data_IF_950043766431
#
_entry.id   IF_950043766431
#
_cell.length_a   1.000
_cell.length_b   1.000
_cell.length_c   1.000
_cell.angle_alpha   90.00
_cell.angle_beta   90.00
_cell.angle_gamma   90.00
#
_symmetry.space_group_name_H-M   'P 1'
#
loop_
_entity.id
_entity.type
_entity.pdbx_description
1 polymer ?
#
# COMPACT_ATOMS: atom_id res chain seq x y z
N UNK A 1 -4.60 -7.47 -5.88
CA UNK A 1 -6.72 -7.55 -6.21
C UNK A 1 -6.54 -6.49 -7.60
N UNK A 2 -6.44 -7.52 -8.21
CA UNK A 2 -6.77 -7.41 -9.71
C UNK A 2 -7.46 -8.73 -10.47
N UNK A 3 -8.88 -8.66 -10.64
CA UNK A 3 -9.26 -9.76 -11.53
C UNK A 3 -9.60 -9.43 -12.55
N UNK A 4 -8.94 -9.67 -13.39
CA UNK A 4 -8.90 -9.40 -15.26
C UNK A 4 -9.99 -10.16 -15.58
N UNK A 5 -10.94 -9.58 -16.02
CA UNK A 5 -11.46 -10.01 -16.65
C UNK A 5 -12.00 -9.30 -18.22
N UNK A 6 -11.56 -10.59 -19.12
CA UNK A 6 -11.34 -9.97 -20.78
C UNK A 6 -12.45 -10.04 -21.77
N UNK A 7 -13.87 -9.29 -21.29
CA UNK A 7 -14.68 -8.68 -22.04
C UNK A 7 -15.12 -7.19 -21.38
N UNK A 8 -14.48 -6.18 -21.73
CA UNK A 8 -14.31 -4.63 -21.44
C UNK A 8 -14.12 -3.91 -22.56
N UNK A 9 -14.96 -4.20 -24.07
CA UNK A 9 -14.61 -3.64 -24.96
C UNK A 9 -15.50 -2.63 -25.28
N UNK A 10 -16.72 -2.12 -24.63
CA UNK A 10 -17.82 -1.59 -24.94
C UNK A 10 -18.28 -0.70 -23.47
N UNK A 11 -18.89 0.48 -23.56
CA UNK A 11 -20.01 0.91 -22.91
C UNK A 11 -19.28 2.12 -21.66
N UNK A 12 -18.83 2.99 -22.11
CA UNK A 12 -18.87 4.42 -21.59
C UNK A 12 -19.80 5.27 -22.11
N UNK A 13 -20.85 5.07 -22.89
CA UNK A 13 -21.50 5.88 -23.49
C UNK A 13 -22.84 6.41 -22.16
N UNK A 14 -22.94 5.54 -20.99
CA UNK A 14 -24.32 5.63 -20.24
C UNK A 14 -23.98 6.92 -19.15
N UNK A 15 -22.80 7.63 -19.14
CA UNK A 15 -22.88 8.43 -17.80
C UNK A 15 -23.27 10.10 -17.97
N UNK A 16 -23.89 10.50 -19.02
CA UNK A 16 -24.20 11.69 -19.04
C UNK A 16 -26.19 11.30 -19.07
N UNK A 17 -26.75 13.08 -18.14
CA UNK A 17 -27.86 12.72 -17.99
C UNK A 17 -28.09 13.80 -19.21
N UNK A 18 -29.14 12.69 -19.94
CA UNK A 18 -30.07 13.21 -20.86
C UNK A 18 -31.43 12.90 -21.66
N UNK A 19 -32.08 13.99 -20.63
CA UNK A 19 -33.54 13.75 -21.53
C UNK A 19 -34.18 15.31 -22.18
N UNK A 20 -34.77 15.64 -22.82
CA UNK A 20 -36.40 15.00 -22.70
C UNK A 20 -36.38 14.86 -24.62
N UNK A 21 -36.92 14.02 -25.18
CA UNK A 21 -37.62 14.11 -26.88
C UNK A 21 -38.38 12.57 -27.54
N UNK A 22 -39.79 12.96 -26.65
CA UNK A 22 -41.06 12.79 -27.82
C UNK A 22 -40.85 10.92 -28.01
N UNK A 23 -42.37 10.58 -27.76
CA UNK A 23 -43.30 9.94 -28.56
C UNK A 23 -43.33 8.65 -29.17
N UNK A 24 -44.44 7.85 -29.08
CA UNK A 24 -45.03 6.78 -29.87
C UNK A 24 -45.37 5.59 -28.91
N UNK A 25 -46.71 5.24 -28.61
CA UNK A 25 -46.99 4.44 -27.59
C UNK A 25 -47.68 3.24 -28.58
N UNK A 26 -47.62 2.00 -28.32
CA UNK A 26 -49.04 1.02 -28.45
C UNK A 26 -48.36 -0.78 -28.49
N UNK A 27 -49.05 -1.34 -27.88
CA UNK A 27 -48.59 -2.40 -26.76
C UNK A 27 -48.66 -4.01 -27.53
N UNK A 28 -48.13 -5.22 -26.81
CA UNK A 28 -48.91 -6.27 -27.12
C UNK A 28 -47.51 -7.35 -26.54
N UNK A 29 -48.08 -8.55 -25.37
CA UNK A 29 -47.78 -9.57 -24.96
C UNK A 29 -46.81 -10.10 -24.70
N UNK A 30 -46.58 -10.65 -23.83
CA UNK A 30 -45.67 -11.92 -23.12
C UNK A 30 -44.87 -12.40 -22.43
N UNK A 31 -45.57 -12.10 -20.98
CA UNK A 31 -45.10 -12.65 -19.56
C UNK A 31 -44.50 -13.76 -19.43
N UNK A 32 -43.08 -13.86 -19.88
CA UNK A 32 -42.49 -15.31 -19.16
C UNK A 32 -41.12 -15.28 -18.07
N UNK A 33 -41.66 -15.46 -17.15
CA UNK A 33 -40.85 -15.16 -15.74
C UNK A 33 -39.22 -15.07 -16.33
N UNK A 34 -38.41 -14.73 -16.03
CA UNK A 34 -37.02 -14.60 -16.51
C UNK A 34 -36.82 -14.04 -14.95
N UNK A 35 -35.77 -15.23 -14.49
CA UNK A 35 -35.34 -14.45 -13.11
C UNK A 35 -34.33 -13.75 -13.37
N UNK A 36 -34.51 -12.38 -12.41
CA UNK A 36 -33.33 -11.49 -12.79
C UNK A 36 -31.91 -11.81 -11.96
N UNK A 37 -31.74 -11.68 -12.56
CA UNK A 37 -29.85 -11.84 -12.70
C UNK A 37 -29.69 -10.32 -12.64
N UNK A 38 -29.18 -9.79 -11.22
CA UNK A 38 -29.15 -8.55 -11.23
C UNK A 38 -28.18 -8.20 -11.87
N UNK A 39 -27.57 -7.53 -13.03
CA UNK A 39 -26.55 -6.83 -13.56
C UNK A 39 -26.40 -6.12 -13.19
N UNK A 40 -24.59 -6.73 -12.25
CA UNK A 40 -24.13 -5.76 -11.39
C UNK A 40 -23.07 -4.78 -12.42
N UNK A 41 -23.85 -3.56 -12.14
CA UNK A 41 -23.39 -2.27 -12.57
C UNK A 41 -22.06 -2.15 -13.38
N UNK A 42 -21.11 -1.02 -14.12
CA UNK A 42 -19.79 -1.18 -14.34
C UNK A 42 -19.07 -1.02 -12.63
N UNK A 43 -18.08 -1.47 -12.50
CA UNK A 43 -16.96 -1.58 -11.46
C UNK A 43 -16.54 -0.81 -11.89
N UNK A 44 -16.49 0.36 -10.55
CA UNK A 44 -15.54 1.40 -10.86
C UNK A 44 -14.27 1.08 -10.47
N UNK A 45 -13.06 2.06 -10.83
CA UNK A 45 -11.50 2.19 -10.64
C UNK A 45 -11.71 1.69 -9.35
N UNK A 46 -12.31 1.70 -7.78
CA UNK A 46 -11.99 1.15 -6.73
C UNK A 46 -12.91 -0.17 -6.43
N UNK A 47 -13.09 -0.83 -5.52
CA UNK A 47 -14.15 -1.82 -5.17
C UNK A 47 -14.23 -1.10 -3.92
N UNK A 48 -13.64 -0.22 -3.22
CA UNK A 48 -14.18 0.05 -2.04
C UNK A 48 -14.59 1.91 -2.23
N UNK A 49 -14.32 2.79 -3.35
CA UNK A 49 -14.71 4.00 -3.30
C UNK A 49 -15.62 4.14 -4.73
N UNK A 50 -17.49 4.23 -4.78
CA UNK A 50 -17.87 4.85 -5.75
C UNK A 50 -17.33 5.50 -6.68
N UNK A 51 -17.46 5.75 -7.91
CA UNK A 51 -16.79 6.62 -9.26
C UNK A 51 -17.28 7.80 -9.23
N UNK A 52 -18.15 7.70 -8.37
CA UNK A 52 -19.07 9.51 -8.07
C UNK A 52 -18.25 10.36 -7.08
N UNK A 53 -18.00 9.22 -5.84
CA UNK A 53 -16.94 10.18 -4.83
C UNK A 53 -15.52 10.13 -5.23
N UNK A 54 -15.19 9.26 -6.18
CA UNK A 54 -13.67 9.55 -6.75
C UNK A 54 -13.83 10.77 -7.84
N UNK A 55 -14.60 11.12 -8.66
CA UNK A 55 -14.70 12.34 -9.24
C UNK A 55 -14.53 13.79 -8.50
N UNK A 56 -16.09 13.23 -7.14
CA UNK A 56 -15.85 14.93 -6.66
C UNK A 56 -14.84 14.78 -5.52
N UNK A 57 -14.15 13.90 -5.25
CA UNK A 57 -13.12 14.05 -4.34
C UNK A 57 -12.18 14.60 -5.17
N UNK A 58 -12.15 14.57 -6.20
CA UNK A 58 -10.67 14.68 -7.19
C UNK A 58 -11.06 16.21 -7.54
N UNK A 59 -12.00 16.73 -6.99
CA UNK A 59 -12.23 17.97 -7.47
C UNK A 59 -12.35 19.31 -6.54
N UNK A 60 -11.31 19.02 -5.67
CA UNK A 60 -10.85 20.43 -4.88
C UNK A 60 -10.43 21.15 -5.67
N UNK A 61 -9.74 21.15 -6.49
CA UNK A 61 -9.39 22.13 -7.97
C UNK A 61 -10.39 22.07 -8.60
N UNK A 62 -10.63 22.99 -10.26
CA UNK A 62 -11.18 23.04 -11.25
C UNK A 62 -10.19 22.23 -12.37
N UNK A 63 -8.46 22.29 -12.02
CA UNK A 63 -7.48 21.75 -12.81
C UNK A 63 -7.25 20.20 -12.38
N UNK A 64 -7.47 20.22 -11.34
CA UNK A 64 -7.55 18.73 -10.81
C UNK A 64 -8.35 17.83 -11.56
N UNK A 65 -9.73 18.47 -11.07
CA UNK A 65 -11.13 17.65 -11.22
C UNK A 65 -10.78 17.38 -13.13
N UNK A 66 -10.47 18.42 -14.27
CA UNK A 66 -10.12 18.65 -15.43
C UNK A 66 -9.22 17.24 -15.88
N UNK A 67 -8.28 17.46 -15.05
CA UNK A 67 -7.15 16.59 -15.43
C UNK A 67 -7.95 14.97 -14.96
N UNK A 68 -8.36 14.81 -13.81
CA UNK A 68 -8.75 13.29 -13.86
C UNK A 68 -10.17 12.82 -14.81
N UNK A 69 -10.58 13.89 -14.71
CA UNK A 69 -12.10 13.80 -15.89
C UNK A 69 -11.35 13.56 -16.85
N UNK A 70 -9.88 14.39 -17.35
CA UNK A 70 -9.77 14.03 -18.90
C UNK A 70 -8.79 12.85 -18.85
N UNK A 71 -8.24 12.35 -17.61
CA UNK A 71 -7.40 11.18 -17.14
C UNK A 71 -9.05 9.88 -17.86
N UNK A 72 -9.99 9.53 -16.76
CA UNK A 72 -10.89 8.69 -16.92
C UNK A 72 -11.46 9.19 -18.33
N UNK A 73 -11.65 10.08 -18.78
CA UNK A 73 -12.61 10.08 -20.28
C UNK A 73 -11.61 9.67 -21.38
N UNK A 74 -10.52 9.48 -20.95
CA UNK A 74 -9.29 9.04 -22.05
C UNK A 74 -9.42 7.51 -22.64
N UNK A 75 -9.73 6.90 -21.66
CA UNK A 75 -9.85 5.81 -21.71
C UNK A 75 -8.75 4.79 -21.96
N UNK A 76 -7.44 4.92 -21.75
CA UNK A 76 -6.43 5.14 -22.16
C UNK A 76 -5.55 4.59 -20.61
N UNK A 77 -6.15 5.13 -19.28
CA UNK A 77 -5.45 4.66 -18.20
C UNK A 77 -5.92 3.81 -17.38
N UNK A 78 -5.42 3.11 -16.71
CA UNK A 78 -5.93 1.98 -15.36
C UNK A 78 -6.44 2.55 -14.26
N UNK A 79 -7.07 1.52 -14.11
CA UNK A 79 -7.81 2.02 -12.59
C UNK A 79 -7.21 2.01 -11.76
N UNK A 80 -5.83 1.87 -11.52
CA UNK A 80 -4.85 2.27 -10.37
C UNK A 80 -4.21 3.71 -10.24
N UNK A 81 -4.06 3.93 -11.55
CA UNK A 81 -3.45 5.46 -11.98
C UNK A 81 -5.02 6.40 -11.51
N UNK A 82 -5.69 6.16 -11.89
CA UNK A 82 -7.06 6.98 -11.43
C UNK A 82 -7.48 7.13 -10.18
N UNK A 83 -7.49 6.36 -9.18
CA UNK A 83 -7.41 6.05 -7.81
C UNK A 83 -5.63 6.99 -7.23
N UNK A 84 -4.48 6.44 -7.92
CA UNK A 84 -3.88 7.48 -7.26
C UNK A 84 -3.65 9.27 -7.78
N UNK A 85 -4.88 9.40 -8.48
CA UNK A 85 -5.18 10.80 -9.55
C UNK A 85 -5.48 11.56 -8.26
N UNK A 86 -6.17 11.08 -7.26
CA UNK A 86 -5.93 11.78 -6.18
C UNK A 86 -5.29 12.93 -5.45
N UNK A 87 -4.06 12.28 -5.88
CA UNK A 87 -2.87 12.99 -5.34
C UNK A 87 -1.76 13.43 -5.90
N UNK A 88 -2.31 13.96 -6.87
CA UNK A 88 -1.53 14.63 -7.85
C UNK A 88 0.05 14.66 -7.81
N UNK A 89 0.64 15.34 -6.82
CA UNK A 89 1.90 15.77 -6.29
C UNK A 89 2.50 13.94 -6.14
N UNK A 90 1.67 13.39 -5.61
CA UNK A 90 2.16 11.94 -5.21
C UNK A 90 2.48 10.92 -6.86
N UNK A 91 1.04 11.26 -7.66
CA UNK A 91 1.12 10.32 -8.43
C UNK A 91 2.21 11.15 -9.73
N UNK A 92 2.81 12.33 -9.40
CA UNK A 92 3.91 12.29 -10.45
C UNK A 92 5.32 11.98 -10.11
N UNK A 93 5.39 11.66 -8.89
CA UNK A 93 6.61 10.41 -8.03
C UNK A 93 6.48 9.20 -8.97
N UNK A 94 5.23 8.91 -8.47
CA UNK A 94 5.30 7.35 -8.56
C UNK A 94 5.05 7.17 -10.28
N UNK A 95 4.65 8.00 -11.30
CA UNK A 95 4.68 7.44 -12.51
C UNK A 95 6.17 7.81 -13.08
N UNK A 96 7.05 8.41 -12.67
CA UNK A 96 8.15 8.93 -13.03
C UNK A 96 8.79 7.22 -12.76
N UNK A 97 8.79 6.90 -11.10
CA UNK A 97 9.52 5.56 -11.32
C UNK A 97 8.79 4.48 -12.11
N UNK A 98 7.07 4.22 -11.91
CA UNK A 98 7.03 3.13 -12.29
C UNK A 98 7.18 3.11 -14.31
N UNK A 99 7.65 4.34 -15.07
CA UNK A 99 7.68 4.64 -16.21
C UNK A 99 9.56 4.23 -16.61
N UNK A 100 10.46 4.43 -15.46
CA UNK A 100 11.53 3.95 -15.25
C UNK A 100 11.82 2.65 -15.50
N UNK A 101 10.88 1.95 -14.63
CA UNK A 101 11.16 0.32 -14.22
C UNK A 101 10.54 -0.53 -15.03
N UNK A 102 9.14 0.35 -15.60
CA UNK A 102 8.96 -0.50 -17.19
C UNK A 102 9.32 -0.61 -18.22
N UNK A 103 9.12 0.43 -18.64
CA UNK A 103 9.05 1.20 -19.62
C UNK A 103 10.24 2.05 -20.10
N UNK A 104 11.55 2.02 -19.71
CA UNK A 104 12.80 2.77 -20.14
C UNK A 104 13.72 1.68 -20.12
N UNK A 105 14.95 2.10 -21.08
CA UNK A 105 15.56 0.86 -20.94
C UNK A 105 16.77 1.02 -19.54
N UNK A 106 17.26 0.11 -19.63
CA UNK A 106 18.07 -0.43 -18.58
C UNK A 106 18.52 -1.60 -17.95
N UNK A 107 19.42 -2.43 -16.89
CA UNK A 107 20.33 -3.43 -16.62
C UNK A 107 19.74 -4.83 -17.35
N UNK A 108 17.91 -4.96 -17.50
CA UNK A 108 17.42 -6.05 -17.24
C UNK A 108 16.69 -5.78 -18.27
N UNK A 109 16.42 -6.81 -19.52
CA UNK A 109 15.52 -6.62 -20.82
C UNK A 109 14.07 -6.53 -20.43
N UNK A 110 13.54 -6.03 -21.08
CA UNK A 110 11.84 -5.16 -20.72
C UNK A 110 11.10 -6.62 -20.33
N UNK A 111 10.99 -7.54 -21.31
CA UNK A 111 10.39 -8.99 -20.55
C UNK A 111 10.95 -9.67 -19.38
N UNK A 112 11.97 -9.59 -18.88
CA UNK A 112 12.38 -9.47 -17.22
C UNK A 112 12.15 -8.94 -16.64
N UNK A 113 11.80 -7.66 -16.52
CA UNK A 113 11.66 -6.20 -15.55
C UNK A 113 9.68 -7.08 -15.68
N UNK A 114 8.99 -7.55 -16.48
CA UNK A 114 7.85 -7.59 -16.18
C UNK A 114 7.64 -9.25 -15.48
N UNK A 115 8.11 -10.35 -16.09
CA UNK A 115 8.21 -11.28 -15.31
C UNK A 115 8.35 -11.30 -14.07
N UNK A 116 9.30 -10.35 -13.62
CA UNK A 116 10.07 -10.11 -12.16
C UNK A 116 8.63 -9.36 -10.91
N UNK A 117 7.73 -8.69 -12.20
CA UNK A 117 6.98 -7.81 -11.75
C UNK A 117 5.70 -8.92 -11.24
N UNK A 118 5.84 -10.13 -12.25
CA UNK A 118 4.27 -10.90 -11.78
C UNK A 118 5.15 -11.92 -10.34
N UNK A 119 6.16 -12.26 -10.51
CA UNK A 119 6.95 -12.89 -9.56
C UNK A 119 6.78 -12.32 -8.37
N UNK A 120 7.25 -10.68 -8.00
CA UNK A 120 6.94 -9.85 -7.20
C UNK A 120 6.13 -9.29 -6.19
N UNK A 121 4.92 -9.43 -7.95
CA UNK A 121 3.40 -9.09 -7.00
C UNK A 121 2.62 -10.79 -6.21
N UNK A 122 3.61 -11.42 -6.58
CA UNK A 122 3.11 -13.02 -5.78
C UNK A 122 4.08 -13.14 -4.53
N UNK A 123 5.21 -12.61 -4.53
CA UNK A 123 6.38 -12.89 -3.98
C UNK A 123 5.79 -11.56 -2.87
N UNK A 124 5.48 -10.39 -3.02
CA UNK A 124 5.26 -9.56 -1.91
C UNK A 124 4.32 -10.41 -0.52
N UNK A 125 4.36 -12.06 -0.60
CA UNK A 125 3.87 -12.51 0.32
C UNK A 125 5.37 -13.31 0.94
N UNK A 126 6.59 -12.64 -0.07
CA UNK A 126 7.93 -13.80 0.53
C UNK A 126 9.12 -13.09 0.64
N UNK A 127 8.87 -11.67 1.60
CA UNK A 127 9.71 -10.97 1.65
C UNK A 127 11.18 -11.48 3.00
N UNK A 128 10.51 -12.55 3.53
CA UNK A 128 11.18 -13.12 4.86
C UNK A 128 12.13 -14.13 4.75
N UNK A 129 12.14 -14.54 3.40
CA UNK A 129 13.56 -15.74 3.61
C UNK A 129 14.89 -15.26 3.29
N UNK A 130 14.80 -13.92 2.59
CA UNK A 130 15.69 -13.06 2.16
C UNK A 130 15.94 -12.09 3.45
N UNK A 131 15.20 -11.91 4.19
CA UNK A 131 15.54 -11.17 5.97
C UNK A 131 16.10 -12.07 7.14
N UNK A 132 15.67 -13.65 6.81
CA UNK A 132 16.17 -14.46 7.73
C UNK A 132 17.48 -14.94 7.17
N UNK A 133 17.67 -15.45 5.98
CA UNK A 133 19.27 -15.54 5.83
C UNK A 133 20.36 -14.39 5.28
N UNK A 134 19.87 -13.35 5.77
CA UNK A 134 20.63 -11.98 6.07
C UNK A 134 20.38 -11.94 7.79
N UNK A 135 19.56 -12.45 8.38
CA UNK A 135 19.61 -12.34 9.78
C UNK A 135 20.81 -13.43 10.44
N UNK A 136 20.78 -14.59 9.59
CA UNK A 136 21.94 -15.52 10.08
C UNK A 136 23.50 -15.61 10.29
N UNK A 137 23.47 -14.37 8.69
CA UNK A 137 24.63 -13.49 8.84
C UNK A 137 25.25 -12.57 9.68
N UNK A 138 24.17 -11.72 10.33
CA UNK A 138 24.31 -10.85 11.19
C UNK A 138 24.63 -10.95 12.99
N UNK A 139 24.04 -12.30 13.20
CA UNK A 139 23.58 -12.58 15.11
C UNK A 139 25.07 -12.90 15.50
N UNK A 140 26.21 -13.18 14.29
CA UNK A 140 27.33 -13.92 14.75
C UNK A 140 28.47 -12.63 14.86
N UNK A 141 27.87 -10.80 15.10
CA UNK A 141 28.56 -10.42 15.14
C UNK A 141 28.22 -9.75 16.32
N UNK A 142 27.18 -9.26 16.45
CA UNK A 142 26.32 -8.40 17.94
C UNK A 142 25.90 -8.76 19.53
N UNK A 143 26.48 -9.84 19.69
CA UNK A 143 26.93 -9.78 21.21
C UNK A 143 27.63 -9.21 21.96
N UNK A 144 27.22 -8.08 22.17
CA UNK A 144 27.26 -7.40 23.51
C UNK A 144 26.48 -5.78 23.71
N UNK A 145 26.31 -5.38 24.93
CA UNK A 145 25.73 -4.46 25.59
C UNK A 145 24.52 -3.50 25.60
N UNK A 146 23.57 -3.18 26.30
CA UNK A 146 23.59 -2.87 28.01
C UNK A 146 22.41 -2.24 27.90
N UNK A 147 21.55 -2.01 29.07
CA UNK A 147 20.18 -0.86 29.02
C UNK A 147 20.46 0.51 29.10
N UNK A 148 19.52 1.21 28.73
CA UNK A 148 18.42 2.47 28.85
C UNK A 148 17.41 3.04 27.81
N UNK A 149 17.96 2.60 26.70
CA UNK A 149 17.00 2.14 25.49
C UNK A 149 15.90 1.02 25.97
N UNK A 150 16.36 0.37 27.15
CA UNK A 150 15.58 -0.11 27.67
C UNK A 150 14.05 -0.12 28.15
N UNK A 151 13.20 1.38 27.80
CA UNK A 151 12.13 1.53 28.26
C UNK A 151 11.59 1.64 27.46
N UNK A 152 11.86 2.65 25.94
CA UNK A 152 11.99 2.44 24.51
C UNK A 152 11.71 1.67 23.78
N UNK A 153 12.60 0.76 24.27
CA UNK A 153 12.48 -0.75 24.26
C UNK A 153 11.43 -1.42 24.54
N UNK A 154 10.70 -1.24 25.58
CA UNK A 154 9.42 -2.55 25.99
C UNK A 154 8.60 -1.98 25.46
N UNK A 155 8.47 -0.13 25.43
CA UNK A 155 7.28 0.06 24.75
C UNK A 155 6.94 -0.06 23.05
N UNK A 156 8.16 -0.31 22.52
CA UNK A 156 8.22 -0.81 21.06
C UNK A 156 8.02 -1.79 21.18
N UNK A 157 8.34 -3.05 22.24
CA UNK A 157 8.22 -4.62 21.97
C UNK A 157 6.28 -4.67 22.87
N UNK A 158 6.41 -3.88 23.71
CA UNK A 158 4.69 -4.10 23.73
C UNK A 158 3.83 -3.37 22.34
N UNK A 159 4.26 -2.05 21.33
CA UNK A 159 3.19 -1.96 20.43
C UNK A 159 3.19 -2.92 19.53
N UNK A 160 4.50 -3.36 19.20
CA UNK A 160 5.02 -4.16 18.29
C UNK A 160 3.85 -5.67 18.90
N UNK A 161 3.65 -6.27 20.30
CA UNK A 161 3.14 -7.48 20.79
C UNK A 161 1.54 -7.20 20.69
N UNK A 162 1.20 -5.70 20.67
CA UNK A 162 -0.10 -5.41 20.80
C UNK A 162 -0.99 -5.50 19.39
N UNK A 163 0.06 -5.08 18.36
CA UNK A 163 0.08 -5.48 17.02
C UNK A 163 -0.98 -6.57 17.02
N UNK A 164 -0.29 -7.98 17.74
CA UNK A 164 -1.15 -9.37 17.84
C UNK A 164 -2.34 -9.83 18.27
N UNK A 165 -2.93 -8.41 19.05
CA UNK A 165 -4.51 -8.34 19.35
C UNK A 165 -5.48 -7.84 18.29
N UNK A 166 -4.96 -7.54 17.23
CA UNK A 166 -5.78 -7.12 15.84
C UNK A 166 -5.31 -7.89 14.60
N UNK A 167 -5.79 -9.42 15.03
CA UNK A 167 -5.84 -10.01 13.89
C UNK A 167 -7.39 -9.95 13.44
N UNK A 168 -7.34 -9.83 11.52
CA UNK A 168 -8.62 -10.09 11.18
C UNK A 168 -9.58 -11.06 12.01
N UNK A 169 -10.57 -10.94 12.27
CA UNK A 169 -11.13 -12.19 12.99
C UNK A 169 -11.44 -13.30 11.75
N UNK A 170 -11.43 -14.37 12.67
CA UNK A 170 -10.94 -16.03 12.18
C UNK A 170 -12.27 -15.85 11.23
N UNK A 171 -13.41 -15.26 10.97
CA UNK A 171 -14.80 -15.31 9.96
C UNK A 171 -14.34 -15.28 8.89
N UNK A 172 -12.89 -14.72 8.37
CA UNK A 172 -12.32 -14.34 6.68
C UNK A 172 -12.00 -15.72 6.23
N UNK A 173 -12.58 -16.32 5.39
CA UNK A 173 -12.32 -17.22 4.53
C UNK A 173 -11.47 -17.45 4.02
N UNK A 174 -10.35 -18.31 4.00
CA UNK A 174 -8.84 -18.30 3.51
C UNK A 174 -9.41 -18.45 1.86
N UNK A 175 -8.63 -16.89 1.41
CA UNK A 175 -8.60 -17.01 -0.13
C UNK A 175 -7.49 -16.84 -0.44
N UNK A 176 -7.21 -18.85 -0.51
CA UNK A 176 -6.40 -19.66 -1.46
C UNK A 176 -5.48 -18.89 -2.56
N UNK A 177 -4.48 -18.32 -2.90
CA UNK A 177 -3.90 -17.82 -4.26
C UNK A 177 -5.00 -18.70 -5.56
N UNK A 178 -5.26 -17.93 -6.48
CA UNK A 178 -5.49 -18.54 -7.20
C UNK A 178 -4.71 -19.99 -7.98
N UNK A 179 -5.15 -21.10 -8.48
CA UNK A 179 -4.18 -21.82 -8.91
C UNK A 179 -3.45 -21.81 -9.86
N UNK A 180 -3.97 -20.66 -10.89
CA UNK A 180 -3.12 -20.03 -11.91
C UNK A 180 -2.10 -19.31 -11.86
N UNK A 181 -1.88 -18.71 -10.52
CA UNK A 181 -0.94 -17.80 -10.06
C UNK A 181 -0.11 -18.93 -9.06
N UNK A 182 -0.23 -20.33 -8.67
CA UNK A 182 0.65 -20.59 -8.28
C UNK A 182 2.31 -21.13 -8.19
N UNK A 183 2.08 -21.19 -9.60
CA UNK A 183 3.59 -21.79 -10.54
C UNK A 183 4.61 -20.56 -10.84
N UNK A 184 4.05 -19.58 -10.48
CA UNK A 184 5.52 -18.27 -10.24
C UNK A 184 5.88 -18.14 -8.44
N UNK A 185 5.40 -18.99 -7.49
CA UNK A 185 5.83 -18.85 -6.16
C UNK A 185 6.58 -19.91 -5.74
N UNK A 186 7.54 -20.27 -5.23
CA UNK A 186 8.33 -21.49 -4.23
C UNK A 186 7.19 -21.80 -2.92
N UNK A 187 7.05 -21.38 -2.54
CA UNK A 187 6.11 -21.32 -1.17
C UNK A 187 4.86 -20.76 -0.61
N UNK A 188 3.39 -21.24 -1.23
CA UNK A 188 2.40 -20.73 -1.65
C UNK A 188 1.80 -20.39 -0.08
N UNK A 189 2.22 -20.88 0.81
CA UNK A 189 1.69 -21.00 2.13
C UNK A 189 2.89 -20.23 3.22
N UNK A 190 3.63 -19.65 2.45
CA UNK A 190 4.76 -18.17 3.58
C UNK A 190 3.63 -17.09 3.20
N UNK A 191 4.36 -16.46 4.47
CA UNK A 191 3.56 -14.79 4.64
C UNK A 191 3.59 -14.58 6.10
N UNK A 192 3.60 -13.35 6.68
CA UNK A 192 4.21 -12.40 7.33
C UNK A 192 3.43 -13.60 8.37
N UNK A 193 5.35 -13.81 8.70
CA UNK A 193 4.79 -14.26 10.14
C UNK A 193 4.94 -13.18 11.48
N UNK A 194 4.37 -13.07 12.78
CA UNK A 194 4.31 -11.86 13.58
C UNK A 194 5.49 -11.99 14.36
N UNK A 195 6.16 -10.54 14.04
CA UNK A 195 7.58 -11.14 15.03
C UNK A 195 7.30 -10.56 16.73
N UNK A 196 6.68 -11.12 17.04
CA UNK A 196 6.20 -11.53 18.38
C UNK A 196 5.17 -12.26 18.76
N UNK A 197 5.57 -13.53 18.16
CA UNK A 197 4.83 -15.14 18.44
C UNK A 197 5.05 -15.09 20.22
N UNK A 198 4.13 -15.43 21.32
CA UNK A 198 4.68 -15.84 22.50
C UNK A 198 5.15 -17.48 22.72
N UNK A 199 6.62 -17.73 22.28
CA UNK A 199 6.99 -18.49 22.90
C UNK A 199 8.06 -19.39 21.60
N UNK A 200 8.26 -18.12 20.56
CA UNK A 200 9.47 -18.25 19.81
C UNK A 200 9.84 -17.39 19.64
N UNK A 201 11.28 -17.11 19.82
CA UNK A 201 12.38 -15.99 20.09
C UNK A 201 11.80 -14.57 19.11
N UNK A 202 11.39 -13.73 19.58
CA UNK A 202 10.54 -12.91 18.48
C UNK A 202 12.17 -12.20 18.33
N UNK A 203 12.13 -11.89 16.81
CA UNK A 203 13.07 -11.57 16.21
C UNK A 203 13.81 -10.63 16.40
N UNK A 204 14.92 -10.11 16.57
CA UNK A 204 15.73 -8.81 17.13
C UNK A 204 15.42 -7.66 16.50
N UNK A 205 15.40 -6.81 17.00
CA UNK A 205 14.57 -5.33 16.77
C UNK A 205 15.98 -5.09 16.19
N UNK A 206 15.44 -4.02 14.51
CA UNK A 206 16.40 -3.59 14.03
C UNK A 206 16.21 -2.21 14.23
N UNK A 207 16.97 -1.37 14.51
CA UNK A 207 17.37 -0.06 15.10
C UNK A 207 17.42 0.57 13.71
N UNK A 208 16.57 1.44 13.64
CA UNK A 208 16.88 2.31 12.28
C UNK A 208 18.49 3.29 11.58
N UNK A 209 18.57 3.17 13.01
CA UNK A 209 19.82 4.00 12.69
C UNK A 209 21.11 3.40 12.56
N UNK A 210 20.82 2.11 12.94
CA UNK A 210 22.01 1.27 12.45
C UNK A 210 22.28 1.02 10.87
N UNK A 211 21.02 1.71 9.97
CA UNK A 211 21.30 1.68 8.47
C UNK A 211 19.99 2.05 7.96
N UNK A 212 19.77 3.09 7.91
CA UNK A 212 19.12 5.25 7.60
C UNK A 212 19.09 4.61 6.40
N UNK A 213 17.91 5.10 5.52
CA UNK A 213 17.62 5.92 4.02
C UNK A 213 18.97 6.83 3.57
N UNK A 214 18.42 8.00 4.30
CA UNK A 214 19.27 8.91 4.54
C UNK A 214 20.79 8.62 4.16
N UNK A 215 21.58 7.92 5.20
CA UNK A 215 23.36 7.71 5.78
C UNK A 215 23.67 6.89 4.51
N UNK A 216 22.82 5.75 4.25
CA UNK A 216 23.37 4.14 3.94
C UNK A 216 22.27 3.62 2.62
N UNK A 217 21.51 3.75 2.57
CA UNK A 217 20.45 2.85 1.88
C UNK A 217 20.56 3.76 0.61
N UNK A 218 20.09 5.16 0.59
CA UNK A 218 20.09 5.88 -0.47
C UNK A 218 21.48 6.01 -1.96
N UNK A 219 22.72 6.17 -0.63
CA UNK A 219 23.86 6.34 -1.20
C UNK A 219 24.14 5.15 -2.04
N UNK A 220 23.93 3.73 -1.54
CA UNK A 220 24.06 2.80 -1.82
C UNK A 220 23.13 2.45 -3.34
N UNK A 221 21.91 3.10 -3.52
CA UNK A 221 21.27 2.61 -4.42
C UNK A 221 21.53 3.52 -5.69
N UNK A 222 22.61 4.78 -5.29
CA UNK A 222 22.54 5.69 -6.11
C UNK A 222 23.88 5.52 -6.46
N UNK A 223 24.62 4.38 -5.77
CA UNK A 223 25.78 4.08 -6.86
C UNK A 223 25.68 2.75 -7.69
N UNK A 224 24.84 2.42 -7.19
CA UNK A 224 24.62 0.72 -8.15
C UNK A 224 23.51 1.14 -9.05
N UNK A 225 22.26 2.09 -9.24
CA UNK A 225 21.23 1.99 -10.34
C UNK A 225 21.31 3.72 -10.06
N UNK A 226 21.78 4.74 -10.73
CA UNK A 226 21.62 5.74 -9.92
C UNK A 226 20.66 6.72 -10.48
N UNK A 227 19.89 6.05 -12.13
CA UNK A 227 18.79 6.79 -12.30
C UNK A 227 17.06 6.16 -11.43
N UNK A 228 17.53 4.83 -10.67
CA UNK A 228 16.52 4.49 -9.74
C UNK A 228 16.79 5.35 -7.76
N UNK A 229 17.71 5.57 -7.75
CA UNK A 229 18.02 6.26 -6.66
C UNK A 229 17.55 7.11 -6.32
N UNK A 230 17.56 8.31 -7.32
CA UNK A 230 16.71 9.65 -7.34
C UNK A 230 15.01 9.91 -7.09
N UNK A 231 14.55 9.07 -7.60
CA UNK A 231 13.69 8.50 -7.90
C UNK A 231 12.74 8.09 -7.06
N UNK A 232 13.45 7.26 -6.15
CA UNK A 232 13.00 6.52 -5.20
C UNK A 232 12.81 7.30 -3.74
N UNK A 233 14.08 8.27 -3.56
CA UNK A 233 14.13 9.41 -2.77
C UNK A 233 13.12 10.54 -2.77
N UNK A 234 12.95 10.74 -4.14
CA UNK A 234 11.39 11.34 -4.20
C UNK A 234 10.59 11.38 -4.12
N UNK A 235 10.32 9.86 -4.25
CA UNK A 235 8.75 8.83 -4.26
C UNK A 235 8.80 9.04 -2.89
N UNK A 236 9.58 8.93 -1.44
CA UNK A 236 9.51 8.25 -0.36
C UNK A 236 9.54 9.71 0.14
N UNK A 237 9.99 11.09 0.17
CA UNK A 237 9.65 12.42 -0.03
C UNK A 237 8.44 12.80 0.21
N UNK A 238 8.10 12.77 -0.86
CA UNK A 238 6.59 13.27 -1.56
C UNK A 238 5.65 12.31 -0.61
N UNK A 239 5.66 11.33 -0.38
CA UNK A 239 4.70 10.46 0.51
C UNK A 239 4.95 10.78 1.91
N UNK A 240 5.91 10.97 2.64
CA UNK A 240 6.48 11.92 3.90
C UNK A 240 5.89 12.98 4.33
N UNK A 241 6.13 13.73 3.08
CA UNK A 241 5.54 15.03 3.35
C UNK A 241 4.35 15.72 2.66
N UNK A 242 3.40 14.82 2.23
CA UNK A 242 2.52 15.50 1.36
C UNK A 242 1.27 15.50 2.60
N UNK A 243 0.69 16.74 2.49
CA UNK A 243 -0.20 16.96 3.49
C UNK A 243 -1.12 18.44 2.65
N UNK A 244 -2.57 18.36 2.98
CA UNK A 244 -3.10 19.14 2.62
C UNK A 244 -3.46 20.54 3.65
N UNK A 245 -2.56 19.86 4.92
CA UNK A 245 -3.29 20.55 6.18
C UNK A 245 -4.35 20.35 6.30
N UNK A 246 -5.14 19.18 6.00
CA UNK A 246 -6.51 19.04 6.33
C UNK A 246 -6.58 18.16 7.19
N UNK A 247 -7.97 17.82 8.16
CA UNK A 247 -8.07 16.56 8.90
C UNK A 247 -9.56 16.33 8.85
N UNK A 248 -10.33 15.47 7.76
CA UNK A 248 -11.55 14.91 8.10
C UNK A 248 -12.08 16.21 7.27
N UNK A 249 -13.40 17.01 8.73
CA UNK A 249 -13.75 18.64 8.10
C UNK A 249 -13.26 19.65 8.69
N UNK A 250 -12.22 19.40 9.07
CA UNK A 250 -11.05 20.54 9.51
C UNK A 250 -9.94 20.98 8.46
N UNK A 251 -9.77 22.10 8.52
CA UNK A 251 -8.41 22.86 7.62
C UNK A 251 -7.18 23.36 8.24
N UNK A 252 -6.44 24.16 8.08
CA UNK A 252 -5.60 24.19 8.42
C UNK A 252 -4.82 23.78 9.56
N UNK A 253 -4.91 22.21 9.89
CA UNK A 253 -3.97 21.26 10.92
C UNK A 253 -2.93 20.58 10.36
N UNK A 254 -1.59 21.27 11.26
CA UNK A 254 -0.70 19.94 10.74
C UNK A 254 -0.60 19.01 11.23
N UNK A 255 -1.07 17.81 10.45
CA UNK A 255 -0.74 16.32 10.14
C UNK A 255 0.00 15.61 10.24
N UNK A 256 1.48 16.40 10.27
CA UNK A 256 2.94 15.87 10.38
C UNK A 256 3.17 14.52 11.62
N UNK A 257 2.80 14.99 12.68
CA UNK A 257 2.75 13.85 13.77
C UNK A 257 1.67 12.81 13.72
N UNK A 258 0.64 13.00 13.25
CA UNK A 258 -0.16 11.43 12.79
C UNK A 258 0.58 10.44 11.46
N UNK A 259 0.89 11.43 10.62
CA UNK A 259 1.51 11.00 9.00
C UNK A 259 2.89 10.10 9.91
N UNK A 260 3.83 10.61 10.74
CA UNK A 260 4.82 9.97 11.38
C UNK A 260 4.54 9.16 12.17
N UNK A 261 3.35 8.67 12.67
CA UNK A 261 2.56 8.02 13.51
C UNK A 261 2.37 6.58 12.83
N UNK A 262 1.46 6.88 11.74
CA UNK A 262 1.39 5.67 10.14
C UNK A 262 2.61 5.12 10.23
N UNK A 263 3.23 5.66 9.35
CA UNK A 263 4.86 5.36 9.19
C UNK A 263 5.57 4.29 10.60
N UNK A 264 6.02 5.27 11.46
CA UNK A 264 6.73 4.41 12.35
C UNK A 264 6.01 3.46 12.90
N UNK A 265 4.78 3.24 13.06
CA UNK A 265 3.57 2.04 13.03
C UNK A 265 3.77 0.98 12.18
N UNK A 266 3.93 1.21 10.84
CA UNK A 266 4.61 0.74 10.03
C UNK A 266 5.78 -0.15 9.99
N UNK A 267 6.70 0.76 10.12
CA UNK A 267 7.77 -0.15 10.70
C UNK A 267 8.21 -0.49 11.44
N UNK A 268 7.64 -0.47 12.23
CA UNK A 268 7.27 -1.11 13.81
C UNK A 268 6.98 -2.75 13.12
N UNK A 269 5.88 -2.74 12.18
CA UNK A 269 5.44 -4.30 12.32
C UNK A 269 6.00 -4.57 11.11
N UNK A 270 6.96 -4.18 10.93
CA UNK A 270 8.62 -4.86 9.87
C UNK A 270 9.78 -5.18 11.13
N UNK A 271 9.74 -4.61 12.10
CA UNK A 271 10.38 -4.62 13.25
C UNK A 271 11.86 -3.73 13.19
N UNK A 272 11.59 -2.21 12.64
CA UNK A 272 12.38 -1.24 12.29
C UNK A 272 11.96 -0.18 13.55
N UNK A 273 12.86 -0.11 14.07
CA UNK A 273 12.74 0.67 15.48
C UNK A 273 13.56 1.87 15.88
N UNK A 274 12.75 3.21 15.75
CA UNK A 274 13.35 4.69 16.15
C UNK A 274 13.91 5.08 17.61
N UNK A 275 14.94 5.15 17.80
CA UNK A 275 15.25 5.21 19.20
C UNK A 275 14.77 6.76 19.66
N UNK A 276 14.56 7.44 18.66
CA UNK A 276 14.19 9.07 18.87
C UNK A 276 12.57 9.07 19.02
N UNK A 277 11.52 8.21 18.81
CA UNK A 277 10.58 8.11 19.28
C UNK A 277 9.84 7.58 19.73
N UNK A 278 8.95 8.07 20.63
CA UNK A 278 8.05 7.64 21.33
C UNK A 278 6.73 7.05 21.08
N UNK A 279 6.62 5.44 20.94
CA UNK A 279 6.36 4.25 20.55
C UNK A 279 4.40 4.82 20.97
N UNK A 280 4.22 5.01 22.28
CA UNK A 280 3.18 5.71 23.19
C UNK A 280 2.36 6.47 22.25
N UNK A 281 2.97 7.55 21.49
CA UNK A 281 2.32 7.79 20.44
C UNK A 281 1.02 7.28 19.39
N UNK A 282 1.92 6.28 18.87
CA UNK A 282 0.44 5.18 17.62
C UNK A 282 -0.07 5.19 18.69
N UNK A 283 -0.07 4.65 19.94
CA UNK A 283 -1.04 4.39 20.90
C UNK A 283 -2.36 5.54 20.80
N UNK A 284 -2.26 6.42 21.09
CA UNK A 284 -2.81 7.81 21.07
C UNK A 284 -3.15 8.62 20.13
N UNK A 285 -2.92 8.34 18.69
CA UNK A 285 -3.07 8.76 17.37
C UNK A 285 -3.79 7.91 16.65
N UNK A 286 -3.54 6.82 16.79
CA UNK A 286 -3.86 5.09 15.88
C UNK A 286 -5.16 4.68 16.57
N UNK A 287 -6.21 4.77 16.20
CA UNK A 287 -7.63 4.25 16.63
C UNK A 287 -7.13 2.48 16.06
N UNK A 288 -7.58 1.61 17.06
CA UNK A 288 -7.60 0.06 17.09
C UNK A 288 -8.07 -0.13 15.36
N UNK A 289 -9.26 0.07 14.59
CA UNK A 289 -9.51 -0.21 13.55
C UNK A 289 -8.85 0.26 12.86
N UNK A 290 -8.01 1.40 12.28
CA UNK A 290 -6.66 2.16 11.39
C UNK A 290 -5.70 0.93 11.72
N UNK A 291 -5.45 0.46 12.74
CA UNK A 291 -3.99 -0.58 12.86
C UNK A 291 -4.58 -1.85 12.17
N UNK A 292 -5.88 -2.46 12.58
CA UNK A 292 -6.28 -3.54 11.82
C UNK A 292 -6.11 -3.63 10.35
N UNK A 293 -6.72 -2.30 10.11
CA UNK A 293 -6.80 -1.79 8.02
C UNK A 293 -5.27 -1.88 7.73
N UNK A 294 -3.98 -1.00 8.52
CA UNK A 294 -2.70 -0.82 7.58
C UNK A 294 -2.32 -2.34 8.00
N UNK A 295 -2.12 -3.07 9.48
CA UNK A 295 -1.80 -4.19 9.73
C UNK A 295 -2.08 -5.47 8.29
N UNK A 296 -2.97 -5.20 8.30
CA UNK A 296 -3.62 -6.34 6.93
C UNK A 296 -3.65 -6.12 5.65
N UNK A 297 -3.33 -4.81 4.97
CA UNK A 297 -3.06 -4.06 4.19
C UNK A 297 -1.31 -4.27 3.92
N UNK A 298 -0.79 -4.10 4.71
CA UNK A 298 0.74 -3.89 4.49
C UNK A 298 1.08 -5.77 4.21
N UNK A 299 0.64 -6.45 5.42
CA UNK A 299 0.84 -8.14 5.57
C UNK A 299 0.34 -9.36 4.78
N UNK A 300 -1.45 -8.78 4.83
CA UNK A 300 -2.33 -9.68 4.16
C UNK A 300 -3.24 -8.97 3.23
N UNK A 301 -2.68 -8.15 2.58
CA UNK A 301 -3.48 -7.73 1.67
C UNK A 301 -4.65 -8.18 0.88
N UNK A 302 -4.68 -9.02 0.85
CA UNK A 302 -5.37 -10.53 0.06
C UNK A 302 -6.68 -10.29 1.33
N UNK A 303 -6.95 -10.41 2.31
CA UNK A 303 -7.77 -10.50 3.58
C UNK A 303 -8.61 -8.72 3.50
N UNK A 304 -8.29 -7.43 2.94
CA UNK A 304 -8.72 -6.24 3.14
C UNK A 304 -10.23 -6.45 2.36
N UNK A 305 -10.94 -6.49 3.33
CA UNK A 305 -12.20 -6.38 3.11
C UNK A 305 -12.90 -4.88 3.08
N UNK A 306 -14.56 -4.86 2.32
CA UNK A 306 -14.85 -3.41 2.24
C UNK A 306 -15.28 -2.70 3.79
N UNK A 307 -15.66 -4.02 4.22
CA UNK A 307 -16.51 -3.64 5.98
C UNK A 307 -14.91 -3.28 6.72
N UNK A 308 -13.55 -3.68 7.03
CA UNK A 308 -12.56 -3.32 6.88
C UNK A 308 -12.15 -1.49 6.61
N UNK A 309 -12.42 -1.53 5.34
CA UNK A 309 -12.25 -0.04 4.88
C UNK A 309 -13.03 0.78 5.50
N UNK A 310 -14.62 0.46 5.45
CA UNK A 310 -15.45 1.34 6.11
C UNK A 310 -15.32 1.90 7.29
N UNK A 311 -15.10 0.78 8.41
CA UNK A 311 -14.89 0.79 10.33
C UNK A 311 -13.76 2.01 10.34
N UNK A 312 -12.64 1.62 9.78
CA UNK A 312 -11.52 2.77 10.44
C UNK A 312 -12.46 4.17 9.82
N UNK A 313 -11.74 5.35 10.58
CA UNK A 313 -11.86 6.86 10.03
C UNK A 313 -13.64 7.18 9.32
N UNK A 314 -13.97 6.77 10.20
CA UNK A 314 -15.62 6.74 9.40
C UNK A 314 -15.94 8.22 8.44
N UNK A 315 -15.79 9.22 9.64
CA UNK A 315 -15.76 10.61 9.29
C UNK A 315 -15.03 11.28 8.31
N UNK A 316 -13.72 10.40 7.97
CA UNK A 316 -12.32 11.31 6.54
C UNK A 316 -12.97 10.41 5.53
N UNK A 317 -12.33 11.80 4.56
CA UNK A 317 -12.92 11.34 3.16
C UNK A 317 -11.93 10.28 2.61
N UNK A 318 -12.35 9.86 1.61
CA UNK A 318 -12.14 8.67 1.21
C UNK A 318 -10.63 9.20 0.22
N UNK A 319 -10.26 10.00 0.24
CA UNK A 319 -8.77 10.53 -0.14
C UNK A 319 -7.73 10.31 0.35
N UNK A 320 -8.69 10.82 1.91
CA UNK A 320 -7.39 10.90 3.09
C UNK A 320 -7.59 9.37 3.08
N UNK A 321 -7.90 8.53 2.86
CA UNK A 321 -7.93 6.87 3.40
C UNK A 321 -6.53 6.51 2.38
N UNK A 322 -7.61 7.11 0.87
CA UNK A 322 -6.28 6.57 0.15
C UNK A 322 -5.22 7.28 0.23
N UNK A 323 -4.54 8.13 0.57
CA UNK A 323 -3.09 8.87 1.58
C UNK A 323 -3.06 8.32 2.36
N UNK A 324 -3.80 7.58 3.10
CA UNK A 324 -2.99 6.24 4.47
C UNK A 324 -2.13 5.07 3.47
N UNK A 325 -2.95 4.74 2.42
CA UNK A 325 -2.17 3.64 1.71
C UNK A 325 -1.25 3.81 1.06
N UNK A 326 -1.06 5.46 0.32
CA UNK A 326 0.82 5.61 -0.14
C UNK A 326 1.14 5.90 1.45
N UNK A 327 1.13 6.09 2.43
CA UNK A 327 2.32 6.26 3.68
C UNK A 327 2.49 4.61 3.41
N UNK A 328 1.82 3.48 3.68
CA UNK A 328 1.16 2.58 4.15
C UNK A 328 2.78 1.87 2.87
N UNK A 329 2.53 1.70 1.37
CA UNK A 329 3.09 1.14 0.31
C UNK A 329 4.48 1.75 0.15
N UNK A 330 4.67 2.83 0.70
CA UNK A 330 5.99 3.93 0.84
C UNK A 330 6.94 3.41 1.68
N UNK A 331 6.67 3.13 3.38
CA UNK A 331 6.79 2.39 4.56
C UNK A 331 7.18 1.02 4.42
N UNK A 332 6.47 0.63 3.94
CA UNK A 332 6.21 -1.15 3.54
C UNK A 332 8.08 -1.58 2.34
N UNK A 333 7.41 -0.56 1.51
CA UNK A 333 8.60 -0.81 0.22
C UNK A 333 10.16 -0.07 1.00
N UNK A 334 10.23 0.98 1.41
CA UNK A 334 11.88 1.84 2.47
C UNK A 334 11.85 0.54 3.40
N UNK A 335 10.93 -0.30 4.04
CA UNK A 335 11.65 -1.37 5.26
C UNK A 335 11.89 -2.26 4.41
N UNK A 336 11.56 -2.74 3.31
CA UNK A 336 12.26 -4.31 2.92
C UNK A 336 13.47 -3.49 1.79
N UNK A 337 13.36 -2.61 1.21
CA UNK A 337 14.74 -2.04 0.93
C UNK A 337 15.31 -2.15 1.65
N UNK A 338 15.63 -1.17 2.60
CA UNK A 338 16.64 -1.26 4.21
C UNK A 338 16.87 -2.22 4.22
N UNK A 339 16.15 -3.33 4.80
CA UNK A 339 16.79 -4.89 4.89
C UNK A 339 17.86 -5.34 3.85
N UNK A 340 17.21 -5.21 2.30
CA UNK A 340 17.70 -5.95 1.35
C UNK A 340 19.10 -5.33 1.42
N UNK A 341 19.18 -3.62 1.31
CA UNK A 341 20.51 -3.13 1.00
C UNK A 341 21.53 -3.16 2.23
N UNK A 342 21.01 -3.43 3.41
CA UNK A 342 21.95 -3.50 4.66
C UNK A 342 22.64 -5.13 4.54
N UNK A 343 21.62 -5.90 3.93
CA UNK A 343 22.94 -6.99 3.13
C UNK A 343 23.22 -7.26 2.51
N UNK A 344 23.32 -6.28 1.04
CA UNK A 344 24.12 -6.17 0.25
C UNK A 344 25.18 -5.17 0.65
N UNK A 345 25.23 -4.70 1.37
CA UNK A 345 25.99 -3.84 2.20
C UNK A 345 27.55 -4.62 3.08
N UNK A 346 26.67 -5.70 3.83
CA UNK A 346 27.51 -6.79 4.61
C UNK A 346 28.18 -7.75 3.81
N UNK A 347 27.29 -7.91 2.82
CA UNK A 347 28.16 -8.71 1.54
C UNK A 347 29.43 -8.47 1.12
N UNK A 348 29.42 -6.53 0.59
CA UNK A 348 29.94 -6.14 0.38
C UNK A 348 31.45 -5.75 1.13
N UNK A 349 31.28 -5.97 2.27
CA UNK A 349 32.27 -5.89 3.20
C UNK A 349 32.66 -6.90 3.98
#
# INVERSE_FOLDING_TARGET
MIVADSECRAELKGYLPFAPGGGGGGPGAGEEQRESRVRRGPRGPSAFIPVEEVLQEGAESLEQHLRLEALMSSGRVDNLAVVMGLHPDYLSCFWRLHYLLLHTDGPLASSWRHYIAIMGFEAARDVEALMERMRQLQESLLRDEGASQEEMESRFELEKSESLLVTPSADILETSPHPDMLCFVEDPTFGYEDFTRRGAEAPPTFRAQDYTWEDHGYSLIQRLYPEGGQLLDEKFQAACSLTYNTMAMHSGVDTSVLRRAIWNYIHCVFGIRYDDYDYGEVNQLLERNLKVYIKTVACYPEKTTRRMYNLFWRHFRHSEKVHVNLLLLEARMQAALLYALRAITRYMT
#
